data_IF_512469161757
#
_entry.id   IF_512469161757
#
_cell.length_a   1.000
_cell.length_b   1.000
_cell.length_c   1.000
_cell.angle_alpha   90.00
_cell.angle_beta   90.00
_cell.angle_gamma   90.00
#
_symmetry.space_group_name_H-M   'P 1'
#
loop_
_entity.id
_entity.type
_entity.pdbx_description
1 polymer ?
#
# COMPACT_ATOMS: atom_id res chain seq x y z
N UNK A 1 -4.74 -12.06 11.73
CA UNK A 1 -3.77 -13.48 11.06
C UNK A 1 -3.18 -12.09 9.84
N UNK A 2 -1.55 -12.76 9.91
CA UNK A 2 -0.85 -11.97 8.84
C UNK A 2 -1.03 -12.50 7.48
N UNK A 3 -0.88 -11.65 6.41
CA UNK A 3 -0.81 -12.04 4.97
C UNK A 3 0.13 -13.32 4.75
N UNK A 4 1.42 -13.47 5.44
CA UNK A 4 1.92 -14.50 4.99
C UNK A 4 1.69 -15.42 5.45
N UNK A 5 0.67 -15.99 6.74
CA UNK A 5 0.12 -17.20 7.57
C UNK A 5 -0.90 -17.49 6.21
N UNK A 6 -1.62 -16.24 5.80
CA UNK A 6 -2.68 -16.66 4.68
C UNK A 6 -2.33 -17.30 3.59
N UNK A 7 -1.36 -16.79 2.98
CA UNK A 7 -0.82 -17.04 1.58
C UNK A 7 0.29 -18.39 2.19
N UNK A 8 1.00 -18.86 3.29
CA UNK A 8 0.76 -20.43 3.40
C UNK A 8 0.12 -21.43 3.72
N UNK A 9 -1.52 -21.18 4.05
CA UNK A 9 -2.47 -21.81 4.02
C UNK A 9 -2.93 -21.75 2.89
N UNK A 10 -2.92 -21.60 1.49
CA UNK A 10 -3.42 -21.54 1.05
C UNK A 10 -5.12 -20.54 0.54
N UNK A 11 -5.34 -19.97 1.31
CA UNK A 11 -6.14 -18.91 2.16
C UNK A 11 -6.61 -18.37 0.82
N UNK A 12 -8.23 -17.78 0.07
CA UNK A 12 -8.83 -17.38 -0.77
C UNK A 12 -9.48 -16.16 -0.09
N UNK A 13 -8.77 -14.90 -0.20
CA UNK A 13 -9.28 -13.60 0.59
C UNK A 13 -9.34 -12.19 -0.51
N UNK A 14 -10.34 -11.46 0.04
CA UNK A 14 -10.23 -9.87 -0.68
C UNK A 14 -9.78 -9.20 0.03
N UNK A 15 -9.32 -8.26 -0.75
CA UNK A 15 -8.22 -6.95 -0.52
C UNK A 15 -8.71 -6.21 -1.45
N UNK A 16 -9.56 -4.93 -0.66
CA UNK A 16 -9.86 -4.38 -1.18
C UNK A 16 -8.69 -2.78 -1.43
N UNK A 17 -9.03 -2.15 -2.81
CA UNK A 17 -8.04 -1.05 -2.95
C UNK A 17 -7.97 0.41 -2.11
N UNK A 18 -7.29 0.60 -1.81
CA UNK A 18 -7.67 1.76 -0.57
C UNK A 18 -6.58 3.12 -1.26
N UNK A 19 -6.45 4.25 -0.82
CA UNK A 19 -5.28 4.95 -1.23
C UNK A 19 -5.38 6.93 -0.31
N UNK A 20 -6.08 6.23 0.63
CA UNK A 20 -5.85 7.17 1.82
C UNK A 20 -6.46 7.26 3.55
N UNK A 21 -6.05 7.72 4.55
CA UNK A 21 -6.43 7.12 5.39
C UNK A 21 -8.07 6.84 5.94
N UNK A 22 -8.65 7.60 4.87
CA UNK A 22 -10.22 7.59 5.08
C UNK A 22 -10.51 6.28 4.56
N UNK A 23 -10.30 5.95 3.50
CA UNK A 23 -10.77 4.78 2.46
C UNK A 23 -10.27 3.59 3.70
N UNK A 24 -9.03 3.59 4.13
CA UNK A 24 -8.53 2.79 4.78
C UNK A 24 -9.41 2.33 6.34
N UNK A 25 -9.87 3.15 6.95
CA UNK A 25 -10.83 3.14 8.19
C UNK A 25 -12.38 2.77 7.41
N UNK A 26 -13.06 3.10 6.56
CA UNK A 26 -13.77 2.77 5.86
C UNK A 26 -13.99 1.09 5.59
N UNK A 27 -12.58 0.92 4.49
CA UNK A 27 -12.73 -0.52 4.77
C UNK A 27 -12.66 -1.52 5.81
N UNK A 28 -11.52 -0.80 6.68
CA UNK A 28 -11.87 -1.94 8.04
C UNK A 28 -13.16 -1.63 8.71
N UNK A 29 -13.64 -1.11 8.85
CA UNK A 29 -14.97 -0.96 9.69
C UNK A 29 -15.87 -1.76 8.96
N UNK A 30 -15.71 -2.15 7.69
CA UNK A 30 -16.12 -3.19 6.64
C UNK A 30 -15.72 -4.63 7.18
N UNK A 31 -14.77 -4.68 8.10
CA UNK A 31 -14.03 -6.10 8.78
C UNK A 31 -12.91 -6.56 7.60
N UNK A 32 -12.28 -5.74 6.73
CA UNK A 32 -11.42 -5.88 5.66
C UNK A 32 -10.20 -5.92 6.59
N UNK A 33 -9.77 -7.13 6.58
CA UNK A 33 -8.41 -7.21 7.38
C UNK A 33 -6.88 -7.06 6.61
N UNK A 34 -7.28 -7.05 5.80
CA UNK A 34 -5.60 -6.64 4.72
C UNK A 34 -6.36 -5.82 3.51
N UNK A 35 -5.67 -4.67 3.60
CA UNK A 35 -5.69 -3.64 1.96
C UNK A 35 -4.93 -3.55 1.25
N UNK A 36 -5.31 -2.72 0.29
CA UNK A 36 -4.27 -3.06 -1.33
C UNK A 36 -3.97 -1.34 -1.10
N UNK A 37 -2.95 -0.48 -0.99
CA UNK A 37 -2.74 0.64 -1.71
C UNK A 37 -2.23 0.96 -2.97
N UNK A 38 -3.59 1.23 -3.47
CA UNK A 38 -3.23 1.79 -4.96
C UNK A 38 -2.63 2.79 -5.66
N UNK A 39 -1.75 2.39 -6.37
CA UNK A 39 -1.12 3.68 -7.29
C UNK A 39 -2.06 4.45 -8.15
N UNK A 40 -3.09 3.80 -8.07
CA UNK A 40 -4.05 4.51 -9.12
C UNK A 40 -4.99 5.52 -8.17
N UNK A 41 -5.21 4.75 -7.14
CA UNK A 41 -5.91 5.87 -6.26
C UNK A 41 -5.11 6.96 -5.36
N UNK A 42 -3.96 6.83 -5.37
CA UNK A 42 -3.10 7.57 -4.76
C UNK A 42 -2.49 8.79 -5.83
N UNK A 43 -2.32 8.58 -6.80
CA UNK A 43 -2.02 9.08 -8.32
C UNK A 43 -3.53 10.39 -8.60
N UNK A 44 -4.70 9.36 -8.61
CA UNK A 44 -6.23 10.65 -8.08
C UNK A 44 -6.41 11.21 -7.33
N UNK A 45 -6.00 11.12 -6.41
CA UNK A 45 -6.65 11.76 -4.96
C UNK A 45 -5.05 13.09 -4.90
N UNK A 46 -4.33 12.77 -5.22
CA UNK A 46 -3.19 13.56 -4.38
C UNK A 46 -2.87 14.54 -6.00
N UNK A 47 -2.13 13.67 -6.85
CA UNK A 47 -2.50 15.08 -7.89
C UNK A 47 -3.44 14.98 -9.05
N UNK A 48 -4.44 14.15 -8.95
CA UNK A 48 -5.64 14.09 -9.78
C UNK A 48 -5.14 13.97 -11.30
N UNK A 49 -4.12 13.31 -11.52
CA UNK A 49 -3.94 12.46 -12.73
C UNK A 49 -3.81 11.35 -12.73
N UNK A 50 -3.63 10.38 -13.88
CA UNK A 50 -4.08 9.26 -14.38
C UNK A 50 -2.33 8.22 -13.60
N UNK A 51 -2.48 6.51 -13.69
CA UNK A 51 -1.33 6.23 -13.12
C UNK A 51 -0.28 5.97 -13.88
N UNK A 52 0.45 6.94 -14.43
CA UNK A 52 1.70 6.71 -15.01
C UNK A 52 2.68 7.64 -14.74
N UNK A 53 3.06 7.18 -13.67
CA UNK A 53 4.43 6.90 -12.98
C UNK A 53 4.74 8.82 -12.84
N UNK A 54 3.12 9.23 -12.22
CA UNK A 54 3.57 10.83 -11.92
C UNK A 54 3.98 10.99 -10.48
N UNK A 55 3.55 9.71 -10.00
CA UNK A 55 3.89 10.13 -7.86
C UNK A 55 4.89 9.12 -7.70
N UNK A 56 6.03 9.95 -6.69
CA UNK A 56 7.12 9.85 -6.41
C UNK A 56 7.18 8.92 -5.08
N UNK A 57 8.40 8.32 -5.20
CA UNK A 57 8.06 7.36 -3.88
C UNK A 57 8.21 8.15 -2.91
N UNK A 58 9.02 9.39 -2.69
CA UNK A 58 8.53 9.81 -1.16
C UNK A 58 7.03 10.20 -0.86
N UNK A 59 5.95 10.25 -2.52
CA UNK A 59 4.84 10.88 -1.83
C UNK A 59 3.57 9.60 -1.88
N UNK A 60 4.15 8.29 -2.17
CA UNK A 60 3.99 6.88 -1.86
C UNK A 60 4.49 6.53 -1.07
N UNK A 61 5.63 6.95 -0.21
CA UNK A 61 5.81 6.26 1.00
C UNK A 61 4.97 7.26 2.02
N UNK A 62 4.96 8.44 1.88
CA UNK A 62 4.50 9.53 2.95
C UNK A 62 2.86 8.62 3.22
N UNK A 63 2.28 8.37 1.76
CA UNK A 63 0.38 7.85 2.10
C UNK A 63 0.45 6.76 2.76
N UNK A 64 1.44 5.73 2.56
CA UNK A 64 1.55 4.25 3.29
C UNK A 64 1.73 4.80 4.68
N UNK A 65 2.52 5.35 5.14
CA UNK A 65 2.62 5.77 6.59
C UNK A 65 1.49 6.37 7.25
N UNK A 66 0.55 7.33 6.56
CA UNK A 66 -0.62 7.74 7.01
C UNK A 66 -1.52 6.73 7.00
N UNK A 67 -1.31 6.00 5.95
CA UNK A 67 -2.23 5.03 6.29
C UNK A 67 -2.27 4.01 7.76
N UNK A 68 -0.79 3.75 7.17
CA UNK A 68 -0.40 2.37 8.54
C UNK A 68 -0.62 2.94 9.94
N UNK A 69 -0.62 4.26 9.97
CA UNK A 69 -0.66 5.05 11.23
C UNK A 69 -2.68 5.02 11.97
N UNK A 70 -3.10 4.66 11.03
CA UNK A 70 -4.64 4.81 11.32
C UNK A 70 -5.84 3.30 11.19
N UNK A 71 -4.64 2.35 10.89
CA UNK A 71 -5.77 0.75 10.46
C UNK A 71 -4.49 -0.08 11.07
N UNK A 72 -5.26 -0.89 12.00
CA UNK A 72 -4.48 -2.40 12.17
C UNK A 72 -4.65 -3.45 11.41
N UNK A 73 -5.00 -3.22 10.17
CA UNK A 73 -5.35 -4.45 8.78
C UNK A 73 -3.93 -4.67 8.36
N UNK A 74 -3.29 -5.59 7.40
CA UNK A 74 -2.61 -5.50 7.20
C UNK A 74 -2.56 -5.07 5.52
N UNK A 75 -1.19 -4.28 5.40
CA UNK A 75 -1.33 -3.17 3.79
C UNK A 75 -0.20 -4.21 2.93
N UNK A 76 -0.94 -4.71 1.62
CA UNK A 76 -0.52 -4.79 0.35
C UNK A 76 0.34 -3.22 -0.23
N UNK A 77 1.17 -2.86 -0.58
CA UNK A 77 1.96 -1.69 -1.06
C UNK A 77 1.86 -1.43 -2.27
N UNK A 78 1.56 -1.14 -3.03
CA UNK A 78 1.70 -0.92 -4.88
C UNK A 78 2.97 -0.33 -4.61
N UNK A 79 4.15 -0.56 -5.24
CA UNK A 79 5.56 0.11 -5.50
C UNK A 79 6.12 0.32 -6.88
N UNK A 80 5.28 0.15 -7.98
CA UNK A 80 5.17 0.62 -9.43
C UNK A 80 6.06 -0.36 -9.37
N UNK A 81 7.31 0.63 -10.35
CA UNK A 81 8.31 -0.44 -11.01
C UNK A 81 9.72 -0.07 -10.05
N UNK A 82 9.53 0.39 -8.81
CA UNK A 82 10.35 0.70 -7.46
C UNK A 82 10.98 1.69 -7.73
N UNK A 83 10.50 2.99 -8.28
CA UNK A 83 10.84 4.36 -8.46
C UNK A 83 12.17 4.39 -8.73
N UNK A 84 12.94 3.87 -9.61
CA UNK A 84 14.13 3.80 -10.05
C UNK A 84 15.00 3.01 -10.35
N UNK A 85 16.30 2.60 -10.36
CA UNK A 85 17.56 1.40 -10.86
C UNK A 85 17.93 0.69 -9.33
N UNK A 86 18.45 -0.04 -9.47
CA UNK A 86 18.27 -1.12 -8.37
C UNK A 86 18.50 -0.69 -6.83
N UNK A 87 19.58 0.62 -6.60
CA UNK A 87 19.57 0.89 -5.73
C UNK A 87 18.51 1.70 -4.83
N UNK A 88 17.49 2.48 -5.88
CA UNK A 88 16.51 2.95 -5.44
C UNK A 88 15.09 2.14 -4.98
N UNK A 89 15.86 0.60 -5.77
CA UNK A 89 14.25 -0.06 -5.68
C UNK A 89 14.62 -0.63 -4.19
N UNK A 90 16.08 -0.68 -4.08
CA UNK A 90 16.10 -1.42 -2.75
C UNK A 90 15.66 -0.29 -1.13
N UNK A 91 16.18 0.84 -1.75
CA UNK A 91 15.35 2.27 -0.97
C UNK A 91 14.06 1.59 -0.56
N UNK A 92 12.99 1.36 -1.65
CA UNK A 92 11.63 1.45 -1.62
C UNK A 92 11.18 0.53 -1.06
N UNK A 93 11.69 -0.59 -0.86
CA UNK A 93 12.00 -1.51 -0.11
C UNK A 93 11.63 -1.72 1.20
N UNK A 94 12.78 -1.44 1.43
CA UNK A 94 13.20 -0.62 3.25
C UNK A 94 12.14 0.32 3.50
N UNK A 95 12.01 1.39 2.61
CA UNK A 95 11.05 2.76 2.99
C UNK A 95 9.79 2.25 3.43
N UNK A 96 8.84 1.18 2.30
CA UNK A 96 7.73 0.64 2.91
C UNK A 96 7.73 -0.38 3.86
N UNK A 97 8.86 -0.77 3.98
CA UNK A 97 9.15 -1.69 5.03
C UNK A 97 8.68 -1.07 6.36
N UNK A 98 9.38 0.07 6.54
CA UNK A 98 9.66 0.72 7.72
C UNK A 98 8.34 2.12 8.24
N UNK A 99 7.57 2.28 6.95
CA UNK A 99 6.34 2.85 7.05
C UNK A 99 5.20 1.92 7.03
N UNK A 100 5.32 0.62 6.99
CA UNK A 100 4.53 -0.21 7.40
C UNK A 100 3.80 -1.24 6.85
N UNK A 101 4.27 -1.38 5.61
CA UNK A 101 3.78 -2.20 4.68
C UNK A 101 3.89 -3.61 4.82
N UNK A 102 2.93 -4.67 4.47
CA UNK A 102 3.29 -5.77 5.14
C UNK A 102 3.52 -6.95 3.90
N UNK A 103 3.50 -6.23 2.69
CA UNK A 103 3.77 -6.61 1.71
C UNK A 103 3.99 -5.49 0.56
N UNK A 104 4.85 -5.83 -0.72
CA UNK A 104 4.77 -5.21 -1.92
C UNK A 104 4.77 -5.71 -3.13
N UNK A 105 3.77 -4.90 -4.22
CA UNK A 105 3.93 -5.65 -5.09
C UNK A 105 4.58 -4.58 -6.40
#
# INVERSE_FOLDING_TARGET
MGIKSRLKRGDRFSVPGIYDPFSALVCENQNFDTLYMSGFGVSATLLGLPDAGFVSFNQMNDRLRAIANVTTSSIIADGDTGFGGLANIEQTVVGYEQSGADAIQ
#
